data_IF_032568491971
#
_entry.id   IF_032568491971
#
_cell.length_a   1.000
_cell.length_b   1.000
_cell.length_c   1.000
_cell.angle_alpha   90.00
_cell.angle_beta   90.00
_cell.angle_gamma   90.00
#
_symmetry.space_group_name_H-M   'P 1'
#
loop_
_entity.id
_entity.type
_entity.pdbx_description
1 polymer ?
#
# COMPACT_ATOMS: atom_id res chain seq x y z
N UNK A 1 4.11 3.74 -6.61
CA UNK A 1 5.22 3.42 -6.11
C UNK A 1 5.61 1.62 -6.59
N UNK A 2 7.21 1.27 -7.36
CA UNK A 2 7.00 0.46 -8.26
C UNK A 2 6.67 -0.89 -7.61
N UNK A 3 7.52 -1.53 -6.47
CA UNK A 3 7.57 -2.26 -5.63
C UNK A 3 7.55 -2.36 -4.21
N UNK A 4 7.18 -3.32 -3.51
CA UNK A 4 7.59 -3.57 -1.83
C UNK A 4 7.77 -4.99 -1.74
N UNK A 5 8.72 -5.22 -1.29
CA UNK A 5 9.24 -6.53 -0.66
C UNK A 5 9.85 -6.29 0.29
N UNK A 6 9.70 -7.51 1.52
CA UNK A 6 9.88 -7.54 2.78
C UNK A 6 10.25 -9.40 2.92
N UNK A 7 11.72 -9.70 3.14
CA UNK A 7 12.41 -11.16 3.45
C UNK A 7 10.98 -11.79 4.26
N UNK A 8 10.99 -12.43 3.79
CA UNK A 8 9.92 -14.20 4.56
C UNK A 8 10.07 -13.79 5.86
N UNK A 9 11.23 -14.09 6.59
CA UNK A 9 11.73 -14.16 8.19
C UNK A 9 11.21 -13.10 8.54
N UNK A 10 11.06 -11.75 7.69
CA UNK A 10 10.87 -10.24 8.46
C UNK A 10 9.81 -9.65 8.80
N UNK A 11 8.73 -10.53 7.90
CA UNK A 11 7.16 -10.66 7.40
C UNK A 11 6.11 -10.42 8.72
N UNK A 12 5.68 -9.59 9.41
CA UNK A 12 4.43 -9.30 10.27
C UNK A 12 5.18 -8.92 11.35
N UNK A 13 6.63 -8.28 11.39
CA UNK A 13 7.20 -7.53 12.37
C UNK A 13 6.96 -5.85 12.54
N UNK A 14 6.21 -5.17 11.39
CA UNK A 14 6.12 -3.92 11.49
C UNK A 14 7.10 -3.47 10.18
N UNK A 15 7.90 -4.14 9.64
CA UNK A 15 8.50 -3.73 8.51
C UNK A 15 7.96 -2.93 7.47
N UNK A 16 6.99 -3.85 6.68
CA UNK A 16 6.06 -2.72 5.31
C UNK A 16 5.36 -1.97 6.22
N UNK A 17 4.50 -1.67 7.07
CA UNK A 17 4.13 -0.52 7.93
C UNK A 17 4.92 0.76 7.85
N UNK A 18 6.37 0.69 8.90
CA UNK A 18 6.89 1.48 8.19
C UNK A 18 7.69 1.90 7.11
N UNK A 19 7.90 1.29 6.52
CA UNK A 19 7.98 1.67 4.92
C UNK A 19 7.02 2.41 4.61
N UNK A 20 5.51 1.89 4.47
CA UNK A 20 4.42 2.91 4.24
C UNK A 20 4.68 4.09 4.66
N UNK A 21 4.15 4.15 6.04
CA UNK A 21 4.30 5.57 6.63
C UNK A 21 5.66 6.43 6.47
N UNK A 22 6.99 6.01 6.69
CA UNK A 22 7.56 7.11 5.65
C UNK A 22 7.21 7.37 4.16
N UNK A 23 6.79 6.56 3.16
CA UNK A 23 6.72 6.70 2.34
C UNK A 23 5.40 7.83 2.16
N UNK A 24 4.34 7.75 2.89
CA UNK A 24 3.28 8.41 3.35
C UNK A 24 3.58 9.81 3.83
N UNK A 25 4.68 9.94 4.41
CA UNK A 25 5.33 10.98 5.27
C UNK A 25 5.84 12.15 3.98
N UNK A 26 6.92 11.35 3.30
CA UNK A 26 7.40 12.03 2.16
C UNK A 26 6.10 12.45 1.14
N UNK A 27 5.21 11.99 0.91
CA UNK A 27 4.28 12.02 -0.22
C UNK A 27 3.56 13.31 0.57
N UNK A 28 3.35 13.76 1.94
CA UNK A 28 2.95 14.51 2.54
C UNK A 28 3.84 15.86 2.17
N UNK A 29 4.69 15.91 2.49
CA UNK A 29 5.79 16.98 2.38
C UNK A 29 5.82 17.82 1.21
N UNK A 30 5.55 17.01 -0.37
CA UNK A 30 5.74 16.98 -1.66
C UNK A 30 4.09 17.29 -1.86
N UNK A 31 2.95 17.30 -0.99
CA UNK A 31 1.77 18.04 -1.50
C UNK A 31 1.26 17.04 -2.48
N UNK A 32 1.55 15.58 -2.37
CA UNK A 32 0.59 14.56 -3.04
C UNK A 32 -0.34 14.28 -2.58
N UNK A 33 -1.38 13.77 -3.77
CA UNK A 33 -2.74 14.10 -3.37
C UNK A 33 -3.15 12.72 -3.32
N UNK A 34 -2.23 11.42 -3.21
CA UNK A 34 -2.55 10.34 -3.24
C UNK A 34 -1.60 9.14 -3.04
N UNK A 35 -0.84 7.89 -2.70
CA UNK A 35 -0.61 7.29 -3.02
C UNK A 35 -1.27 6.25 -3.89
N UNK A 36 -0.87 5.96 -5.23
CA UNK A 36 -1.31 4.72 -5.97
C UNK A 36 -0.04 3.45 -6.09
N UNK A 37 -0.62 2.44 -6.73
CA UNK A 37 0.48 0.90 -7.06
C UNK A 37 -0.86 -0.19 -7.72
N UNK A 38 0.20 -1.26 -7.48
CA UNK A 38 -0.93 -1.90 -8.16
C UNK A 38 -0.37 -3.30 -7.55
N UNK A 39 -0.89 -4.20 -7.30
CA UNK A 39 -1.21 -5.22 -7.00
C UNK A 39 -2.19 -6.60 -7.46
N UNK A 40 -1.04 -8.32 -7.76
CA UNK A 40 -1.77 -9.33 -8.17
C UNK A 40 -2.82 -9.45 -7.04
N UNK A 41 -4.23 -10.06 -7.29
CA UNK A 41 -5.08 -10.35 -6.97
C UNK A 41 -4.79 -11.37 -6.10
N UNK A 42 -4.45 -12.35 -6.69
CA UNK A 42 -3.68 -13.91 -6.18
C UNK A 42 -2.79 -13.21 -4.95
N UNK A 43 -2.36 -12.22 -4.70
CA UNK A 43 -1.04 -12.06 -3.29
C UNK A 43 -2.52 -11.44 -2.44
N UNK A 44 -3.22 -12.31 -1.78
CA UNK A 44 -4.20 -12.29 -0.55
C UNK A 44 -3.93 -11.74 0.51
N UNK A 45 -2.30 -11.80 1.07
CA UNK A 45 -1.90 -11.52 1.87
C UNK A 45 -0.93 -9.65 1.92
N UNK A 46 -0.86 -9.41 0.86
CA UNK A 46 -0.74 -8.34 0.23
C UNK A 46 -1.92 -7.71 -0.02
N UNK A 47 -2.69 -7.83 0.08
CA UNK A 47 -4.10 -7.00 -0.61
C UNK A 47 -4.78 -6.48 1.11
N UNK A 48 -4.36 -7.75 1.97
CA UNK A 48 -5.27 -7.67 3.63
C UNK A 48 -4.67 -6.62 3.94
N UNK A 49 -3.30 -6.62 3.79
CA UNK A 49 -2.05 -5.80 4.46
C UNK A 49 -2.42 -4.14 4.02
N UNK A 50 -2.72 -4.23 3.09
CA UNK A 50 -3.16 -2.83 2.03
C UNK A 50 -3.98 -2.28 2.42
N UNK A 51 -5.41 -3.54 2.85
CA UNK A 51 -6.30 -2.78 2.65
C UNK A 51 -6.51 -2.18 4.41
N UNK A 52 -5.87 -3.40 5.30
CA UNK A 52 -5.78 -2.50 6.83
C UNK A 52 -5.05 -1.36 6.92
N UNK A 53 -4.11 -0.92 6.04
CA UNK A 53 -3.65 0.42 5.94
C UNK A 53 -4.37 1.68 5.40
N UNK A 54 -5.71 1.38 5.16
CA UNK A 54 -6.61 2.25 4.49
C UNK A 54 -6.32 2.39 2.86
N UNK A 55 -5.75 1.31 2.27
CA UNK A 55 -5.70 1.13 0.88
C UNK A 55 -7.05 0.77 0.29
N UNK A 56 -7.76 1.71 -0.98
CA UNK A 56 -8.70 0.97 -1.40
C UNK A 56 -8.64 0.36 -3.13
N UNK A 57 -9.03 -0.55 -3.48
CA UNK A 57 -9.56 -1.16 -5.00
C UNK A 57 -10.25 -0.54 -5.54
N UNK A 58 -9.67 0.71 -6.36
CA UNK A 58 -10.49 1.39 -7.37
C UNK A 58 -10.85 0.67 -8.66
N UNK A 59 -9.73 -0.23 -9.17
CA UNK A 59 -9.93 -1.30 -10.41
C UNK A 59 -9.19 -2.24 -10.16
N UNK A 60 -10.02 -3.00 -10.88
CA UNK A 60 -9.11 -4.13 -11.07
C UNK A 60 -9.25 -5.14 -12.70
N UNK A 61 -8.41 -5.09 -13.21
CA UNK A 61 -8.26 -5.61 -14.76
C UNK A 61 -7.76 -7.11 -14.48
N UNK A 62 -8.68 -8.41 -14.68
CA UNK A 62 -8.64 -9.42 -14.44
C UNK A 62 -7.54 -9.51 -12.86
N UNK A 63 -6.12 -10.36 -13.37
CA UNK A 63 -5.69 -10.45 -11.62
C UNK A 63 -4.88 -9.14 -11.13
N UNK A 64 -4.98 -7.65 -11.54
CA UNK A 64 -4.20 -6.69 -11.30
C UNK A 64 -5.21 -5.98 -10.56
N UNK A 65 -4.92 -5.57 -9.72
CA UNK A 65 -5.56 -4.15 -9.05
C UNK A 65 -4.58 -3.47 -8.75
N UNK A 66 -5.67 -2.24 -8.64
CA UNK A 66 -5.41 -0.85 -8.85
C UNK A 66 -5.89 -0.52 -7.46
N UNK A 67 -4.71 0.03 -6.49
CA UNK A 67 -4.61 0.28 -5.14
C UNK A 67 -4.98 1.94 -5.09
N UNK A 68 -5.66 2.72 -4.26
CA UNK A 68 -5.58 4.52 -3.80
C UNK A 68 -5.65 4.27 -2.54
N UNK A 69 -4.18 4.75 -1.73
CA UNK A 69 -4.36 5.69 0.05
C UNK A 69 -4.40 6.58 -0.35
N UNK A 70 -5.06 7.48 1.06
CA UNK A 70 -4.85 8.71 1.07
C UNK A 70 -4.59 8.64 2.82
N UNK A 71 -3.82 8.74 3.08
CA UNK A 71 -2.67 8.24 4.65
C UNK A 71 -3.42 9.30 5.33
N UNK A 72 -4.19 10.62 5.46
CA UNK A 72 -4.21 11.80 5.48
C UNK A 72 -5.93 12.22 5.66
N UNK A 73 -6.46 11.49 4.83
CA UNK A 73 -8.46 11.29 4.72
C UNK A 73 -8.18 10.38 6.65
N UNK A 74 -9.18 11.29 7.10
CA UNK A 74 -9.08 10.90 8.45
C UNK A 74 -10.28 9.81 8.39
N UNK A 75 -10.46 8.60 8.73
CA UNK A 75 -11.33 7.78 8.34
C UNK A 75 -12.70 7.68 9.08
#
# INVERSE_FOLDING_TARGET
>A
MDDLYVDEDRRSQGAGAALMEQLAQIAKEKDVTHLAWNADARNTRGLSFYHRLGAEITEQHGNRCFLRWVPWSAT
#
